data_IF_012175306869
#
_entry.id   IF_012175306869
#
_cell.length_a   1.000
_cell.length_b   1.000
_cell.length_c   1.000
_cell.angle_alpha   90.00
_cell.angle_beta   90.00
_cell.angle_gamma   90.00
#
_symmetry.space_group_name_H-M   'P 1'
#
loop_
_entity.id
_entity.type
_entity.pdbx_description
1 polymer ?
#
# COMPACT_ATOMS: atom_id res chain seq x y z
N UNK A 1 5.50 6.57 -8.46
CA UNK A 1 4.73 5.72 -7.44
C UNK A 1 3.01 5.90 -7.66
N UNK A 2 2.46 4.88 -7.47
CA UNK A 2 1.03 5.03 -7.59
C UNK A 2 0.83 4.47 -6.24
N UNK A 3 -0.64 4.82 -5.45
CA UNK A 3 -1.16 4.62 -4.84
C UNK A 3 -2.65 4.80 -4.42
N UNK A 4 -3.33 3.79 -4.36
CA UNK A 4 -4.99 3.53 -4.00
C UNK A 4 -4.80 3.34 -2.60
N UNK A 5 -5.59 4.45 -2.08
CA UNK A 5 -5.80 5.10 -0.38
C UNK A 5 -7.36 4.91 -0.11
N UNK A 6 -7.78 4.33 0.45
CA UNK A 6 -9.20 3.57 0.71
C UNK A 6 -9.92 3.11 2.21
N UNK A 7 -10.56 4.41 2.66
CA UNK A 7 -11.25 4.67 4.07
C UNK A 7 -11.59 2.99 4.41
N UNK A 8 -11.26 2.27 5.13
CA UNK A 8 -12.11 1.05 5.88
C UNK A 8 -12.77 1.49 7.28
N UNK A 9 -13.52 0.62 7.54
CA UNK A 9 -13.73 0.37 9.31
C UNK A 9 -13.25 -1.17 9.77
N UNK A 10 -12.42 -1.43 8.74
CA UNK A 10 -11.38 -2.65 9.34
C UNK A 10 -10.67 -2.85 8.08
N UNK A 11 -9.13 -3.45 8.35
CA UNK A 11 -8.88 -4.18 7.49
C UNK A 11 -7.28 -5.15 7.73
N UNK A 12 -7.71 -6.35 7.03
CA UNK A 12 -6.77 -7.68 7.34
C UNK A 12 -5.92 -8.09 6.19
N UNK A 13 -4.66 -8.59 6.69
CA UNK A 13 -3.61 -9.34 5.83
C UNK A 13 -3.88 -10.92 6.23
N UNK A 14 -3.96 -11.48 5.78
CA UNK A 14 -3.58 -13.14 5.22
C UNK A 14 -2.72 -13.78 5.16
N UNK A 15 -1.86 -14.57 5.85
CA UNK A 15 -1.05 -15.12 4.74
C UNK A 15 -0.54 -16.61 5.24
N UNK A 16 -1.24 -17.68 4.76
CA UNK A 16 -1.48 -19.28 4.83
C UNK A 16 -2.97 -19.61 5.57
N UNK A 17 -3.78 -18.57 6.23
CA UNK A 17 -4.97 -18.72 6.93
C UNK A 17 -4.95 -18.17 7.96
N UNK A 18 -3.82 -17.16 8.19
CA UNK A 18 -3.52 -16.92 9.12
C UNK A 18 -3.27 -15.23 9.72
N UNK A 19 -3.95 -14.18 10.34
CA UNK A 19 -4.03 -13.03 10.32
C UNK A 19 -2.71 -12.81 10.66
N UNK A 20 -2.08 -11.28 9.87
CA UNK A 20 -0.60 -11.51 10.02
C UNK A 20 -0.22 -9.71 10.60
N UNK A 21 -1.63 -8.95 10.20
CA UNK A 21 -1.75 -7.84 10.44
C UNK A 21 -3.26 -7.57 10.08
N UNK A 22 -3.52 -6.52 11.01
CA UNK A 22 -4.91 -5.96 11.09
C UNK A 22 -4.72 -4.81 11.48
N UNK A 23 -5.80 -3.61 10.84
CA UNK A 23 -6.28 -2.37 11.36
C UNK A 23 -7.82 -2.06 12.10
N UNK A 24 -8.11 -1.66 12.57
CA UNK A 24 -9.55 -1.12 13.00
C UNK A 24 -9.95 -0.13 11.73
N UNK A 25 -10.83 0.41 12.42
CA UNK A 25 -11.27 2.28 11.47
C UNK A 25 -9.57 2.74 11.46
N UNK A 26 -9.85 2.91 9.97
CA UNK A 26 -8.44 3.77 9.54
C UNK A 26 -8.56 3.57 7.73
N UNK A 27 -7.48 3.42 6.81
CA UNK A 27 -6.76 3.94 5.80
C UNK A 27 -5.99 2.22 5.51
N UNK A 28 -6.68 2.05 4.26
CA UNK A 28 -5.42 0.66 3.72
C UNK A 28 -5.27 1.62 2.71
N UNK A 29 -3.91 0.93 2.41
CA UNK A 29 -3.19 2.00 1.34
C UNK A 29 -2.44 0.87 0.43
N UNK A 30 -2.76 0.52 -0.91
CA UNK A 30 -2.13 -0.40 -1.67
C UNK A 30 -0.78 0.43 -2.26
N UNK A 31 -0.16 0.20 -2.36
CA UNK A 31 1.45 0.79 -2.82
C UNK A 31 1.99 0.12 -4.41
N UNK A 32 1.97 0.51 -5.08
CA UNK A 32 2.64 -0.03 -6.56
C UNK A 32 3.85 1.18 -6.51
N UNK A 33 4.80 0.12 -7.00
CA UNK A 33 6.73 0.87 -7.00
C UNK A 33 6.85 0.64 -8.73
N UNK A 34 7.13 1.52 -9.07
CA UNK A 34 8.00 1.51 -10.46
C UNK A 34 9.53 2.06 -10.44
N UNK A 35 10.31 1.15 -11.25
CA UNK A 35 11.82 1.45 -11.32
C UNK A 35 12.49 2.97 -11.31
N UNK A 36 11.71 4.02 -11.96
CA UNK A 36 11.89 5.33 -11.58
C UNK A 36 11.72 5.99 -10.23
N UNK A 37 10.67 5.27 -9.27
CA UNK A 37 10.52 5.71 -8.14
C UNK A 37 11.47 6.53 -7.18
N UNK A 38 11.27 7.57 -6.36
CA UNK A 38 12.27 8.10 -5.87
C UNK A 38 11.60 8.71 -4.14
N UNK A 39 13.01 8.66 -3.35
CA UNK A 39 12.52 8.99 -1.63
C UNK A 39 11.34 10.08 -2.17
N UNK A 40 11.32 11.34 -2.71
CA UNK A 40 10.20 12.22 -2.98
C UNK A 40 8.62 11.79 -2.98
N UNK A 41 8.38 10.52 -3.89
CA UNK A 41 7.52 10.09 -4.25
C UNK A 41 6.74 9.37 -3.46
N UNK A 42 7.93 8.49 -2.22
CA UNK A 42 7.46 8.21 -0.53
C UNK A 42 6.53 9.27 -0.41
N UNK A 43 7.21 10.48 0.36
CA UNK A 43 7.26 11.42 0.73
C UNK A 43 6.03 11.88 0.68
N UNK A 44 5.67 12.25 -0.61
CA UNK A 44 4.19 12.86 -1.29
C UNK A 44 2.93 12.22 -1.13
N UNK A 45 3.28 10.48 -0.99
CA UNK A 45 2.40 10.13 -0.62
C UNK A 45 1.94 9.51 0.83
N UNK A 46 3.08 9.69 1.33
CA UNK A 46 2.90 9.78 2.90
C UNK A 46 2.18 11.30 3.70
N UNK A 47 2.59 12.12 2.93
CA UNK A 47 1.55 13.50 3.09
C UNK A 47 0.33 13.64 2.79
N UNK A 48 -0.32 12.65 2.06
CA UNK A 48 -1.23 12.53 1.40
C UNK A 48 -2.24 11.97 2.85
N UNK A 49 -1.59 10.33 2.97
CA UNK A 49 -1.96 9.59 4.04
C UNK A 49 -2.36 10.35 5.35
N UNK A 50 -1.29 11.19 5.82
CA UNK A 50 -0.78 11.59 7.37
C UNK A 50 -2.12 12.67 7.93
N UNK A 51 -3.24 12.98 6.76
CA UNK A 51 -3.88 14.33 7.11
C UNK A 51 -4.93 13.63 7.62
N UNK A 52 -5.23 13.11 8.07
CA UNK A 52 -6.21 12.22 8.94
C UNK A 52 -5.32 11.36 10.39
N UNK A 53 -5.98 11.31 11.20
CA UNK A 53 -5.51 10.48 12.59
C UNK A 53 -6.11 9.21 12.82
N UNK A 54 -5.60 8.27 11.37
CA UNK A 54 -6.08 7.36 11.38
C UNK A 54 -4.98 6.06 11.06
N UNK A 55 -5.45 5.02 11.57
CA UNK A 55 -5.17 3.43 11.45
C UNK A 55 -4.49 3.74 10.02
N UNK A 56 -3.38 2.98 9.84
CA UNK A 56 -2.62 2.47 8.36
C UNK A 56 -2.20 1.68 7.73
N UNK A 57 -3.17 0.38 6.63
CA UNK A 57 -2.35 -0.96 6.68
C UNK A 57 -1.65 -0.53 5.24
N UNK A 58 -0.37 -0.95 5.47
CA UNK A 58 0.08 -0.71 3.86
C UNK A 58 0.33 -1.86 3.56
N UNK A 59 0.21 -1.84 2.06
CA UNK A 59 0.46 -3.34 1.05
C UNK A 59 0.69 -3.07 0.01
N UNK A 60 2.16 -3.86 -0.32
CA UNK A 60 2.44 -3.71 -1.96
C UNK A 60 1.56 -4.14 -2.56
N UNK A 61 1.40 -3.52 -4.10
CA UNK A 61 0.85 -3.67 -4.91
C UNK A 61 1.14 -3.90 -6.36
N UNK A 62 2.10 -4.85 -6.77
CA UNK A 62 2.64 -4.38 -8.17
C UNK A 62 2.07 -4.34 -9.17
N UNK A 63 0.35 -4.87 -9.11
CA UNK A 63 -0.60 -5.26 -10.35
C UNK A 63 -1.53 -3.43 -10.52
N UNK A 64 -1.23 -2.37 -9.75
CA UNK A 64 -1.35 -1.15 -9.91
C UNK A 64 -0.80 -0.57 -11.32
N UNK A 65 0.51 -1.31 -11.87
CA UNK A 65 0.76 -0.89 -12.85
C UNK A 65 0.72 -2.46 -13.67
N UNK A 66 -0.32 -2.58 -13.97
CA UNK A 66 -1.11 -4.02 -15.10
C UNK A 66 -0.93 -3.30 -15.99
N UNK A 67 -0.64 -3.76 -17.44
CA UNK A 67 -0.82 -3.02 -18.62
C UNK A 67 -1.10 -4.72 -19.37
N UNK A 68 -2.30 -4.21 -20.02
CA UNK A 68 -3.19 -5.28 -20.95
C UNK A 68 -2.15 -5.53 -22.20
N UNK A 69 -2.07 -6.54 -22.56
CA UNK A 69 -1.54 -6.71 -24.10
C UNK A 69 -2.53 -7.59 -23.93
N UNK A 70 -3.50 -7.11 -24.75
CA UNK A 70 -4.43 -8.57 -25.51
C UNK A 70 -5.12 -8.37 -24.08
N UNK A 71 -5.82 -9.57 -23.45
CA UNK A 71 -6.25 -10.01 -22.65
C UNK A 71 -5.01 -10.65 -21.35
N UNK A 72 -3.90 -10.61 -21.64
CA UNK A 72 -3.23 -11.17 -20.77
C UNK A 72 -2.30 -9.91 -19.89
N UNK A 73 -2.68 -9.60 -18.84
CA UNK A 73 -2.05 -8.19 -17.79
C UNK A 73 -0.40 -8.70 -17.74
N UNK A 74 0.36 -7.63 -17.57
CA UNK A 74 1.62 -7.93 -18.24
C UNK A 74 2.07 -6.27 -16.93
N UNK A 75 3.09 -6.90 -16.33
CA UNK A 75 3.54 -6.12 -15.10
C UNK A 75 5.15 -5.46 -15.02
N UNK A 76 5.83 -5.72 -16.36
CA UNK A 76 6.62 -5.73 -16.62
C UNK A 76 7.64 -4.26 -16.06
N UNK A 77 6.34 -2.97 -16.04
CA UNK A 77 6.38 -1.73 -15.51
C UNK A 77 6.92 -1.41 -14.26
N UNK A 78 6.02 -2.34 -13.47
CA UNK A 78 6.07 -2.34 -11.67
C UNK A 78 8.14 -2.89 -11.69
N UNK A 79 8.35 -1.99 -10.68
CA UNK A 79 10.03 -2.39 -10.22
C UNK A 79 10.01 -3.54 -9.11
N UNK A 80 10.99 -4.14 -9.85
CA UNK A 80 11.69 -5.67 -9.92
C UNK A 80 11.09 -5.97 -8.46
N UNK A 81 11.11 -7.16 -7.71
CA UNK A 81 11.05 -7.41 -6.35
C UNK A 81 12.61 -7.71 -5.97
N UNK A 82 13.35 -7.73 -6.24
CA UNK A 82 14.92 -7.28 -5.55
C UNK A 82 15.16 -6.03 -4.96
N UNK A 83 14.41 -5.25 -6.24
CA UNK A 83 14.40 -3.66 -5.60
C UNK A 83 13.12 -3.25 -4.60
N UNK A 84 12.24 -3.78 -5.11
CA UNK A 84 11.30 -3.21 -4.35
C UNK A 84 10.77 -3.80 -3.11
N UNK A 85 11.41 -4.78 -2.29
CA UNK A 85 11.57 -5.15 -1.19
C UNK A 85 12.38 -4.46 -0.28
N UNK A 86 12.91 -4.03 -0.68
CA UNK A 86 13.77 -2.58 0.52
C UNK A 86 13.42 -1.19 -0.09
N UNK A 87 13.31 -1.17 -1.31
CA UNK A 87 12.44 0.48 -1.40
C UNK A 87 11.35 0.34 -0.45
N UNK A 88 10.12 -1.13 -0.74
CA UNK A 88 9.23 -0.69 0.20
C UNK A 88 9.42 -0.11 1.70
N UNK A 89 10.21 -1.33 2.56
CA UNK A 89 10.37 -1.63 3.29
C UNK A 89 10.95 -0.12 4.19
N UNK A 90 12.38 0.76 3.36
CA UNK A 90 12.53 2.23 3.26
C UNK A 90 11.18 2.86 3.45
N UNK A 91 9.80 2.89 2.74
CA UNK A 91 8.79 3.65 2.77
C UNK A 91 7.98 3.24 4.04
N UNK A 92 7.96 2.00 4.79
CA UNK A 92 7.55 1.73 5.51
C UNK A 92 7.89 2.33 7.11
N UNK A 93 9.48 2.17 6.82
CA UNK A 93 9.94 3.33 8.07
C UNK A 93 9.98 4.73 8.24
N UNK A 94 9.92 5.01 6.54
CA UNK A 94 9.59 6.86 6.45
C UNK A 94 7.73 7.12 6.88
N UNK A 95 7.14 6.32 6.70
CA UNK A 95 5.72 6.50 7.51
C UNK A 95 5.54 6.11 9.03
N UNK A 96 6.17 5.42 9.56
CA UNK A 96 6.51 4.93 11.11
C UNK A 96 7.32 6.33 11.89
N UNK A 97 8.11 6.70 11.11
CA UNK A 97 8.91 7.85 11.57
C UNK A 97 7.92 9.53 11.15
N UNK A 98 7.39 9.32 10.05
CA UNK A 98 6.55 10.84 9.62
C UNK A 98 5.10 10.98 10.87
N UNK A 99 5.03 9.55 10.74
CA UNK A 99 3.44 9.70 11.58
C UNK A 99 3.99 9.14 12.80
N UNK A 100 2.99 8.39 13.12
CA UNK A 100 3.26 7.39 14.77
C UNK A 100 3.27 5.84 14.20
N UNK A 101 3.81 5.40 14.92
CA UNK A 101 4.77 3.90 14.46
C UNK A 101 3.79 2.61 14.79
N UNK A 102 2.72 3.04 16.03
CA UNK A 102 1.85 2.00 16.51
C UNK A 102 0.67 2.06 15.51
N UNK A 103 0.54 3.15 14.90
CA UNK A 103 -0.76 3.10 14.02
C UNK A 103 -0.38 2.76 12.54
N UNK A 104 0.86 2.82 12.63
CA UNK A 104 1.57 2.16 10.99
C UNK A 104 1.35 0.51 10.78
N UNK A 105 0.64 0.04 10.30
CA UNK A 105 0.57 -1.75 9.51
C UNK A 105 1.17 -2.02 8.58
N UNK A 106 1.50 -3.07 8.43
CA UNK A 106 2.37 -3.36 7.14
C UNK A 106 1.46 -4.93 6.52
N UNK A 107 1.90 -5.39 5.26
CA UNK A 107 1.65 -7.09 5.36
C UNK A 107 3.03 -7.51 4.64
N UNK A 108 3.01 -8.49 4.57
CA UNK A 108 4.50 -9.43 4.04
C UNK A 108 4.25 -9.32 2.58
N UNK A 109 5.09 -8.53 2.46
CA UNK A 109 5.75 -8.09 1.28
C UNK A 109 6.64 -9.56 0.30
N UNK A 110 5.37 -9.95 -0.56
CA UNK A 110 5.42 -10.74 -1.30
C UNK A 110 5.15 -12.01 -1.09
N UNK A 111 4.21 -12.11 -0.06
CA UNK A 111 3.18 -13.54 0.20
C UNK A 111 1.97 -13.34 -0.49
N UNK A 112 1.45 -14.69 -1.07
CA UNK A 112 0.52 -14.72 -1.63
C UNK A 112 -0.64 -14.11 -0.38
N UNK A 113 -1.04 -12.86 -0.03
CA UNK A 113 -1.56 -12.13 0.14
C UNK A 113 -3.71 -12.30 0.42
N UNK A 114 -4.49 -12.96 1.19
CA UNK A 114 -5.69 -12.92 1.29
C UNK A 114 -5.73 -11.53 1.89
N UNK A 115 -6.62 -10.18 1.22
CA UNK A 115 -6.89 -9.43 1.92
C UNK A 115 -8.44 -9.32 2.15
N UNK A 116 -8.62 -8.87 4.03
CA UNK A 116 -10.29 -8.53 3.73
C UNK A 116 -10.19 -7.39 4.62
N UNK A 117 -11.21 -6.64 3.61
CA UNK A 117 -11.67 -5.35 4.34
C UNK A 117 -13.18 -5.12 4.38
N UNK A 118 -13.26 -3.90 5.37
CA UNK A 118 -14.99 -3.65 5.35
C UNK A 118 -14.87 -1.98 5.03
N UNK A 119 -15.89 -1.40 4.20
CA UNK A 119 -16.02 -0.53 3.97
C UNK A 119 -17.03 0.21 4.97
N UNK A 120 -16.82 1.30 5.15
CA UNK A 120 -17.68 2.06 5.96
C UNK A 120 -19.03 2.67 5.08
N UNK A 121 -19.78 3.22 5.72
CA UNK A 121 -21.31 3.73 5.08
C UNK A 121 -20.95 4.59 4.20
N UNK A 122 -19.89 5.59 4.38
CA UNK A 122 -19.46 6.53 3.25
C UNK A 122 -18.34 5.89 2.10
N UNK A 123 -17.76 5.05 1.36
CA UNK A 123 -17.21 4.95 0.41
C UNK A 123 -15.96 6.18 -0.30
N UNK A 124 -14.60 6.51 0.29
CA UNK A 124 -13.84 7.24 -0.07
C UNK A 124 -12.94 6.71 -0.41
N UNK A 125 -12.41 6.36 -2.38
CA UNK A 125 -10.99 5.96 -2.80
C UNK A 125 -10.27 7.16 -3.25
N UNK A 126 -9.25 7.06 -3.25
CA UNK A 126 -8.32 7.79 -3.68
C UNK A 126 -7.01 7.43 -4.22
N UNK A 127 -7.40 7.72 -5.98
CA UNK A 127 -5.79 6.99 -6.59
C UNK A 127 -4.98 8.30 -6.69
N UNK A 128 -3.54 7.78 -6.43
CA UNK A 128 -2.52 9.07 -6.23
C UNK A 128 -1.83 8.43 -7.03
N UNK A 129 -1.38 9.22 -8.62
CA UNK A 129 -0.15 8.81 -8.78
C UNK A 129 1.07 10.19 -8.84
N UNK A 130 2.23 9.95 -8.85
CA UNK A 130 3.39 10.52 -8.51
C UNK A 130 3.67 10.38 -10.42
N UNK A 131 4.52 11.80 -11.07
CA UNK A 131 4.80 12.19 -11.89
C UNK A 131 6.21 11.47 -12.26
#
# INVERSE_FOLDING_TARGET
MKAVVQRVASASVEVEGRTVSAIGPGLLVLVGLHDSDADSDADYICRKVMQRNYEVLLVSQFTLYGILKGNKPDFHVAMSPDRAKPFYASLVEKFEKSYRPDAVKDGVFGAMMKRTYRKPSTNVMHVFRTI
#
